data_IF_182762002075
#
_entry.id   IF_182762002075
#
_cell.length_a   1.000
_cell.length_b   1.000
_cell.length_c   1.000
_cell.angle_alpha   90.00
_cell.angle_beta   90.00
_cell.angle_gamma   90.00
#
_symmetry.space_group_name_H-M   'P 1'
#
loop_
_entity.id
_entity.type
_entity.pdbx_description
1 polymer ?
#
# COMPACT_ATOMS: atom_id res chain seq x y z
N UNK A 1 2.53 -28.26 -17.53
CA UNK A 1 3.88 -27.43 -17.91
C UNK A 1 3.50 -25.79 -18.37
N UNK A 2 3.65 -24.94 -18.19
CA UNK A 2 3.41 -23.61 -18.82
C UNK A 2 4.21 -22.61 -18.91
N UNK A 3 3.97 -21.53 -19.91
CA UNK A 3 4.55 -20.14 -19.79
C UNK A 3 4.67 -19.00 -19.13
N UNK A 4 5.84 -18.66 -18.39
CA UNK A 4 5.30 -18.49 -16.92
C UNK A 4 6.42 -17.01 -17.62
N UNK A 5 5.75 -15.54 -17.56
CA UNK A 5 6.61 -14.80 -17.44
C UNK A 5 7.39 -13.91 -16.18
N UNK A 6 7.88 -13.85 -15.07
CA UNK A 6 8.53 -13.69 -13.97
C UNK A 6 9.03 -11.93 -14.22
N UNK A 7 8.15 -11.16 -13.38
CA UNK A 7 8.98 -9.92 -12.78
C UNK A 7 10.25 -10.08 -11.74
N UNK A 8 11.05 -9.50 -12.74
CA UNK A 8 12.74 -9.81 -11.67
C UNK A 8 13.28 -8.28 -11.33
N UNK A 9 13.05 -7.76 -10.23
CA UNK A 9 13.05 -6.77 -10.11
C UNK A 9 14.84 -5.54 -9.42
N UNK A 10 15.46 -7.09 -9.49
CA UNK A 10 16.93 -7.28 -9.14
C UNK A 10 16.77 -7.84 -7.51
N UNK A 11 15.48 -7.79 -6.81
CA UNK A 11 14.90 -8.13 -5.85
C UNK A 11 15.86 -9.79 -5.50
N UNK A 12 16.14 -10.51 -4.41
CA UNK A 12 16.16 -11.49 -3.61
C UNK A 12 14.93 -12.54 -4.44
N UNK A 13 13.68 -11.57 -3.80
CA UNK A 13 12.20 -12.10 -3.77
C UNK A 13 11.93 -12.99 -5.31
N UNK A 14 12.39 -12.02 -5.91
CA UNK A 14 11.77 -12.68 -7.32
C UNK A 14 12.80 -13.36 -8.45
N UNK A 15 14.00 -13.06 -7.79
CA UNK A 15 15.18 -14.20 -7.77
C UNK A 15 15.06 -15.64 -7.67
N UNK A 16 14.09 -16.14 -6.57
CA UNK A 16 14.01 -17.13 -5.54
C UNK A 16 12.70 -17.69 -6.53
N UNK A 17 11.38 -16.41 -6.96
CA UNK A 17 10.51 -16.87 -7.34
C UNK A 17 10.85 -17.73 -8.83
N UNK A 18 11.39 -17.19 -9.73
CA UNK A 18 11.83 -17.45 -10.73
C UNK A 18 12.41 -18.64 -10.77
N UNK A 19 13.62 -18.77 -9.95
CA UNK A 19 14.41 -20.27 -9.58
C UNK A 19 13.29 -21.05 -9.53
N UNK A 20 12.50 -21.22 -8.70
CA UNK A 20 11.10 -22.30 -8.12
C UNK A 20 10.03 -22.89 -9.04
N UNK A 21 10.04 -21.62 -10.22
CA UNK A 21 9.21 -22.15 -11.39
C UNK A 21 9.94 -22.46 -12.49
N UNK A 22 11.12 -22.41 -12.37
CA UNK A 22 12.37 -23.30 -13.56
C UNK A 22 12.63 -24.71 -12.74
N UNK A 23 12.30 -24.80 -11.72
CA UNK A 23 12.73 -25.78 -10.90
C UNK A 23 11.24 -26.97 -10.70
N UNK A 24 9.75 -26.37 -10.75
CA UNK A 24 8.71 -26.80 -11.25
C UNK A 24 8.40 -27.23 -12.59
N UNK A 25 9.56 -26.80 -13.61
CA UNK A 25 9.66 -27.37 -15.09
C UNK A 25 8.45 -26.00 -16.11
N UNK A 26 8.39 -25.58 -15.66
CA UNK A 26 8.09 -23.99 -16.58
C UNK A 26 8.67 -23.62 -17.48
N UNK A 27 8.44 -23.17 -18.27
CA UNK A 27 9.18 -22.59 -19.23
C UNK A 27 8.72 -20.83 -18.85
N UNK A 28 10.72 -20.41 -18.13
CA UNK A 28 10.32 -19.27 -17.72
C UNK A 28 10.59 -17.84 -18.39
N UNK A 29 10.46 -17.10 -18.27
CA UNK A 29 10.85 -15.70 -19.24
C UNK A 29 11.14 -14.67 -17.92
N UNK A 30 11.98 -13.73 -17.81
CA UNK A 30 12.33 -12.77 -16.70
C UNK A 30 12.02 -11.73 -17.85
N UNK A 31 11.65 -10.57 -16.16
CA UNK A 31 10.73 -9.51 -17.34
C UNK A 31 11.24 -8.42 -16.28
N UNK A 32 12.28 -7.20 -16.70
CA UNK A 32 12.46 -6.34 -16.25
C UNK A 32 12.04 -4.89 -16.26
N UNK A 33 11.16 -4.41 -15.35
CA UNK A 33 10.55 -3.07 -15.94
C UNK A 33 11.09 -1.93 -15.44
N UNK A 34 11.75 -1.01 -16.33
CA UNK A 34 12.03 0.32 -15.64
C UNK A 34 10.40 1.38 -15.29
N UNK A 35 10.15 1.60 -14.31
CA UNK A 35 9.07 2.42 -14.03
C UNK A 35 9.07 3.86 -14.09
N UNK A 36 10.31 4.74 -13.52
CA UNK A 36 10.44 5.54 -13.54
C UNK A 36 11.94 5.91 -13.72
N UNK A 37 12.50 6.94 -14.01
CA UNK A 37 13.47 7.75 -14.24
C UNK A 37 13.32 9.33 -14.09
N UNK A 38 14.06 9.70 -13.21
CA UNK A 38 14.27 11.12 -13.04
C UNK A 38 14.57 12.19 -14.32
N UNK A 39 13.52 12.82 -14.87
CA UNK A 39 13.99 13.62 -15.88
C UNK A 39 14.23 15.23 -15.32
N UNK A 40 14.03 15.71 -14.04
CA UNK A 40 14.43 16.84 -13.91
C UNK A 40 15.47 17.13 -13.11
N UNK A 41 16.21 17.00 -13.38
CA UNK A 41 18.06 17.93 -12.56
C UNK A 41 19.38 17.47 -13.09
N UNK A 42 19.96 18.71 -13.30
CA UNK A 42 20.99 18.45 -13.51
C UNK A 42 22.30 17.55 -12.85
N UNK A 43 21.67 16.42 -11.99
CA UNK A 43 22.71 14.94 -11.77
C UNK A 43 22.11 14.06 -11.97
N UNK A 44 23.79 13.71 -12.69
CA UNK A 44 23.68 12.53 -12.68
C UNK A 44 23.69 11.55 -11.90
N UNK A 45 22.58 11.86 -10.71
CA UNK A 45 22.87 10.69 -9.39
C UNK A 45 22.64 9.93 -9.13
N UNK A 46 23.63 8.48 -9.30
CA UNK A 46 23.46 7.00 -9.26
C UNK A 46 22.14 6.57 -9.45
N UNK A 47 21.53 6.36 -11.17
CA UNK A 47 20.27 6.13 -11.05
C UNK A 47 20.20 4.38 -11.12
N UNK A 48 19.50 4.57 -9.55
CA UNK A 48 19.02 3.29 -8.63
C UNK A 48 18.35 1.94 -9.60
N UNK A 49 18.01 2.35 -10.58
CA UNK A 49 17.40 1.29 -11.30
C UNK A 49 18.44 0.40 -12.43
N UNK A 50 19.75 1.03 -12.48
CA UNK A 50 20.81 0.21 -13.64
C UNK A 50 21.13 -0.88 -12.63
N UNK A 51 21.46 -0.56 -11.40
CA UNK A 51 21.99 -1.68 -10.47
C UNK A 51 20.86 -2.63 -10.75
N UNK A 52 19.86 -2.60 -10.57
CA UNK A 52 19.12 -3.65 -10.12
C UNK A 52 18.83 -4.08 -11.36
N UNK A 53 18.71 -3.20 -12.66
CA UNK A 53 18.69 -4.34 -14.24
C UNK A 53 19.93 -5.06 -13.72
N UNK A 54 21.14 -4.95 -13.82
CA UNK A 54 22.28 -5.59 -13.89
C UNK A 54 22.04 -6.83 -12.75
N UNK A 55 21.54 -6.98 -11.88
CA UNK A 55 21.21 -7.78 -10.51
C UNK A 55 19.88 -8.90 -11.95
N UNK A 56 19.20 -8.37 -12.12
CA UNK A 56 18.58 -9.12 -12.78
C UNK A 56 18.68 -9.46 -13.49
N UNK A 57 19.41 -9.32 -14.97
CA UNK A 57 20.45 -9.99 -15.55
C UNK A 57 21.36 -10.61 -15.39
N UNK A 58 21.79 -11.07 -14.05
CA UNK A 58 22.79 -11.49 -13.52
C UNK A 58 22.12 -13.31 -13.17
N UNK A 59 21.07 -12.75 -12.49
CA UNK A 59 20.07 -14.07 -12.26
C UNK A 59 19.42 -14.68 -13.53
N UNK A 60 18.93 -13.76 -14.66
CA UNK A 60 17.96 -14.52 -15.74
C UNK A 60 19.38 -15.13 -16.51
N UNK A 61 20.88 -14.91 -16.41
CA UNK A 61 21.90 -15.71 -16.27
C UNK A 61 22.50 -17.05 -15.86
N UNK A 62 22.28 -16.85 -14.81
CA UNK A 62 22.71 -17.96 -13.57
C UNK A 62 21.89 -18.71 -14.16
N UNK A 63 20.13 -18.90 -14.49
CA UNK A 63 19.06 -19.38 -14.51
C UNK A 63 19.13 -19.84 -15.49
N UNK A 64 19.55 -19.36 -16.73
CA UNK A 64 19.38 -19.76 -18.06
C UNK A 64 18.08 -19.83 -18.69
N UNK A 65 17.82 -18.25 -18.32
CA UNK A 65 16.52 -17.81 -18.71
C UNK A 65 16.46 -16.70 -19.53
N UNK A 66 15.66 -17.12 -20.56
CA UNK A 66 15.20 -15.28 -21.44
C UNK A 66 15.26 -14.49 -20.53
N UNK A 67 16.16 -13.22 -21.41
CA UNK A 67 15.74 -11.87 -20.31
C UNK A 67 15.02 -10.88 -21.35
N UNK A 68 13.95 -10.13 -20.94
CA UNK A 68 13.58 -8.74 -21.24
C UNK A 68 13.71 -7.55 -20.72
N UNK A 69 14.19 -6.28 -21.14
CA UNK A 69 13.29 -5.36 -20.75
C UNK A 69 12.32 -4.57 -21.28
N UNK A 70 11.43 -4.04 -20.49
CA UNK A 70 10.71 -3.23 -21.07
C UNK A 70 10.22 -1.90 -20.21
N UNK A 71 10.33 -0.44 -20.76
CA UNK A 71 10.31 0.68 -20.36
C UNK A 71 8.41 1.05 -20.01
N UNK A 72 8.13 1.17 -18.64
CA UNK A 72 6.43 1.13 -18.13
C UNK A 72 6.65 2.74 -17.65
N UNK A 73 7.81 3.52 -17.49
CA UNK A 73 7.39 4.73 -16.89
C UNK A 73 6.26 5.81 -17.59
N UNK A 74 5.83 6.12 -18.64
CA UNK A 74 4.39 6.88 -19.03
C UNK A 74 3.43 6.54 -18.52
N UNK A 75 3.09 5.12 -18.65
CA UNK A 75 2.08 4.03 -17.71
C UNK A 75 2.13 4.29 -16.28
N UNK A 76 3.48 4.61 -15.58
CA UNK A 76 3.66 4.59 -14.37
C UNK A 76 3.35 6.17 -13.92
N UNK A 77 4.00 6.52 -14.37
CA UNK A 77 3.79 8.14 -14.43
C UNK A 77 1.88 8.79 -14.25
N UNK A 78 1.58 8.41 -15.12
CA UNK A 78 -0.25 9.03 -15.48
C UNK A 78 -1.00 7.76 -14.14
N UNK A 79 -0.52 6.93 -14.43
CA UNK A 79 -1.43 5.50 -13.51
C UNK A 79 -1.44 6.35 -12.26
N UNK A 80 -0.44 5.78 -11.78
CA UNK A 80 0.29 6.13 -10.18
C UNK A 80 1.04 7.38 -9.67
N UNK A 81 2.01 8.37 -10.26
CA UNK A 81 2.59 9.47 -10.02
C UNK A 81 1.53 10.57 -10.01
N UNK A 82 0.95 10.37 -10.88
CA UNK A 82 0.12 11.77 -11.16
C UNK A 82 -1.52 11.75 -10.53
N UNK A 83 -1.63 11.19 -9.84
CA UNK A 83 -2.77 10.63 -8.55
C UNK A 83 -1.78 10.42 -7.59
N UNK A 84 -0.68 10.18 -7.06
CA UNK A 84 -0.46 10.31 -5.73
C UNK A 84 -0.23 11.83 -5.47
N UNK A 85 0.25 12.98 -6.75
CA UNK A 85 0.40 14.33 -6.19
C UNK A 85 -1.22 14.83 -6.15
N UNK A 86 -2.13 14.60 -6.78
CA UNK A 86 -3.58 15.08 -7.10
C UNK A 86 -4.54 14.62 -5.34
N UNK A 87 -3.58 13.60 -4.81
CA UNK A 87 -4.16 12.83 -3.61
C UNK A 87 -3.54 13.57 -2.65
N UNK A 88 -2.33 13.89 -2.81
CA UNK A 88 -1.79 15.06 -1.98
C UNK A 88 -2.35 16.75 -1.72
N UNK A 89 -2.16 17.12 -3.09
CA UNK A 89 -3.25 18.10 -3.01
C UNK A 89 -4.37 18.18 -2.30
N UNK A 90 -5.04 17.60 -2.16
CA UNK A 90 -6.56 17.30 -1.54
C UNK A 90 -6.46 16.95 -0.53
N UNK A 91 -5.18 16.67 0.32
CA UNK A 91 -5.09 16.46 1.61
C UNK A 91 -5.37 15.62 2.09
N UNK A 92 -4.80 14.15 0.94
CA UNK A 92 -4.91 12.97 1.23
C UNK A 92 -4.29 12.26 1.20
N UNK A 93 -3.69 10.85 1.62
CA UNK A 93 -2.48 10.42 2.00
C UNK A 93 -2.79 8.90 0.99
N UNK A 94 -3.01 8.80 -0.35
CA UNK A 94 -2.58 7.83 -0.88
C UNK A 94 -1.47 6.76 -0.70
N UNK A 95 -2.08 5.38 -1.36
CA UNK A 95 -0.79 4.31 -1.08
C UNK A 95 -0.80 3.92 -2.68
N UNK A 96 0.31 4.29 -3.53
CA UNK A 96 0.82 4.35 -4.61
C UNK A 96 1.75 2.83 -4.90
N UNK A 97 1.84 2.32 -3.88
CA UNK A 97 2.17 0.73 -3.94
C UNK A 97 1.10 -0.06 -4.29
N UNK A 98 -0.11 -0.07 -3.65
CA UNK A 98 -1.63 -0.74 -4.12
C UNK A 98 -1.63 -0.14 -5.59
N UNK A 99 -1.68 0.91 -5.88
CA UNK A 99 -2.20 1.20 -7.14
C UNK A 99 -0.79 0.48 -8.17
N UNK A 100 0.00 0.58 -8.04
CA UNK A 100 1.36 -0.17 -8.68
C UNK A 100 1.11 -1.37 -9.26
N UNK A 101 0.68 -2.05 -8.16
CA UNK A 101 0.29 -3.44 -7.92
C UNK A 101 -0.60 -3.49 -8.77
N UNK A 102 -1.96 -2.74 -9.02
CA UNK A 102 -3.49 -2.78 -9.42
C UNK A 102 -3.24 -2.41 -11.05
N UNK A 103 -2.73 -1.14 -11.43
CA UNK A 103 -2.53 -0.89 -13.10
C UNK A 103 -1.28 -1.03 -13.26
N UNK A 104 0.34 -1.61 -13.23
CA UNK A 104 1.32 -1.89 -13.58
C UNK A 104 1.88 -3.34 -13.54
N UNK A 105 1.68 -3.86 -12.61
CA UNK A 105 2.51 -5.38 -12.20
C UNK A 105 1.34 -6.20 -12.70
N UNK A 106 0.07 -5.98 -12.92
CA UNK A 106 -1.26 -7.33 -12.41
C UNK A 106 -1.61 -6.40 -13.96
N UNK A 107 -1.46 -5.06 -14.76
CA UNK A 107 -2.08 -4.90 -15.82
C UNK A 107 -1.03 -4.81 -16.98
N UNK A 108 -0.46 -3.73 -17.18
CA UNK A 108 0.34 -3.32 -18.14
C UNK A 108 1.50 -4.25 -18.48
N UNK A 109 2.30 -5.05 -16.80
CA UNK A 109 3.15 -6.16 -17.04
C UNK A 109 2.26 -7.45 -17.35
N UNK A 110 1.17 -7.26 -17.24
CA UNK A 110 0.17 -8.98 -17.59
C UNK A 110 0.15 -8.71 -19.53
N UNK A 111 -0.44 -7.14 -19.79
CA UNK A 111 -0.73 -7.57 -21.09
C UNK A 111 1.03 -7.85 -21.82
N UNK A 112 2.25 -7.09 -21.52
CA UNK A 112 2.91 -7.39 -22.43
C UNK A 112 3.79 -8.84 -22.14
N UNK A 113 3.49 -9.39 -20.38
CA UNK A 113 3.95 -11.00 -20.75
C UNK A 113 2.82 -11.97 -21.99
N UNK A 114 1.50 -11.15 -21.92
CA UNK A 114 0.61 -11.93 -22.53
C UNK A 114 1.02 -11.71 -24.43
N UNK A 115 1.74 -10.98 -24.81
CA UNK A 115 1.86 -10.70 -25.83
C UNK A 115 3.46 -11.54 -26.06
N UNK A 116 3.89 -11.78 -25.09
CA UNK A 116 5.18 -12.99 -25.14
C UNK A 116 4.75 -14.68 -25.20
N UNK A 117 3.82 -14.88 -24.98
CA UNK A 117 2.42 -16.06 -25.40
C UNK A 117 2.91 -16.69 -23.94
N UNK A 118 2.75 -15.67 -22.84
CA UNK A 118 2.77 -15.82 -21.58
C UNK A 118 1.19 -16.38 -21.00
N UNK A 119 1.06 -17.43 -20.29
CA UNK A 119 -0.08 -17.84 -19.83
C UNK A 119 -0.26 -17.73 -18.07
N UNK A 120 0.68 -17.15 -17.90
CA UNK A 120 0.94 -17.02 -16.49
C UNK A 120 1.62 -15.68 -16.08
N UNK A 121 1.40 -14.78 -15.29
CA UNK A 121 2.70 -13.68 -14.64
C UNK A 121 3.22 -14.17 -13.41
N UNK A 122 4.39 -13.81 -12.99
CA UNK A 122 4.70 -14.28 -11.68
C UNK A 122 5.33 -13.01 -10.59
N UNK A 123 4.92 -12.62 -9.70
CA UNK A 123 6.33 -11.90 -8.93
C UNK A 123 6.51 -12.65 -7.24
N UNK A 124 7.43 -11.53 -6.93
CA UNK A 124 7.90 -12.19 -5.95
C UNK A 124 7.41 -11.40 -4.30
N UNK A 125 6.35 -11.84 -4.29
CA UNK A 125 5.08 -11.05 -3.41
C UNK A 125 4.87 -11.87 -2.42
N UNK A 126 4.88 -11.71 -0.91
CA UNK A 126 4.54 -12.64 0.22
C UNK A 126 2.95 -13.16 0.48
N UNK A 127 2.56 -13.78 -0.92
CA UNK A 127 0.97 -14.01 -1.32
C UNK A 127 0.59 -15.20 -1.42
N UNK A 128 -0.48 -15.69 -1.13
CA UNK A 128 -0.79 -17.10 -1.36
C UNK A 128 -2.09 -17.27 -2.54
N UNK A 129 -2.19 -18.11 -3.26
CA UNK A 129 -3.70 -17.86 -4.29
C UNK A 129 -4.08 -18.85 -4.06
N UNK A 130 -5.59 -19.58 -3.95
CA UNK A 130 -6.07 -21.02 -3.78
C UNK A 130 -7.10 -20.37 -5.06
N UNK A 131 -7.01 -21.27 -5.91
CA UNK A 131 -8.24 -21.65 -6.46
C UNK A 131 -9.40 -22.73 -6.58
N UNK A 132 -10.29 -22.82 -6.57
CA UNK A 132 -11.77 -23.15 -6.26
C UNK A 132 -12.71 -23.28 -7.17
N UNK A 133 -13.68 -24.45 -7.05
CA UNK A 133 -14.68 -24.52 -8.33
C UNK A 133 -15.91 -24.43 -7.20
N UNK A 134 -16.54 -23.92 -7.56
CA UNK A 134 -18.11 -23.55 -6.84
C UNK A 134 -18.87 -23.21 -7.67
N UNK A 135 -19.89 -24.39 -7.90
CA UNK A 135 -21.65 -23.91 -8.35
C UNK A 135 -20.90 -23.13 -10.22
N UNK A 136 -19.83 -24.15 -10.46
CA UNK A 136 -18.97 -24.79 -12.27
C UNK A 136 -18.54 -23.34 -12.40
N UNK A 137 -18.36 -22.61 -11.69
CA UNK A 137 -17.35 -21.34 -12.02
C UNK A 137 -16.02 -21.63 -11.17
N UNK A 138 -14.84 -21.06 -11.86
CA UNK A 138 -13.68 -21.03 -11.62
C UNK A 138 -13.01 -19.74 -10.29
N UNK A 139 -12.65 -19.77 -8.83
CA UNK A 139 -12.71 -18.64 -8.35
C UNK A 139 -11.16 -18.74 -7.70
N UNK A 140 -11.12 -17.56 -7.63
CA UNK A 140 -9.28 -17.40 -7.62
C UNK A 140 -9.53 -16.75 -5.97
N UNK A 141 -8.92 -16.95 -4.88
CA UNK A 141 -9.18 -16.41 -3.79
C UNK A 141 -7.37 -16.20 -3.54
N UNK A 142 -7.36 -14.90 -2.89
CA UNK A 142 -6.06 -14.34 -2.57
C UNK A 142 -6.33 -13.94 -0.78
N UNK A 143 -4.72 -14.74 -0.57
CA UNK A 143 -4.50 -15.21 0.59
C UNK A 143 -3.10 -14.77 1.13
N UNK A 144 -3.51 -14.26 2.15
CA UNK A 144 -2.37 -13.87 3.20
C UNK A 144 -0.89 -14.65 3.64
N UNK A 145 0.51 -14.53 3.20
CA UNK A 145 1.73 -14.81 2.88
C UNK A 145 1.63 -15.97 4.48
N UNK A 146 2.49 -17.35 4.63
CA UNK A 146 2.79 -18.01 5.40
C UNK A 146 3.60 -16.97 6.37
N UNK A 147 4.90 -15.96 5.97
CA UNK A 147 5.47 -15.39 6.67
C UNK A 147 4.58 -14.11 7.01
N UNK A 148 4.12 -14.02 8.44
CA UNK A 148 3.01 -12.87 8.80
C UNK A 148 3.50 -11.52 9.06
N UNK A 149 5.29 -11.73 8.73
CA UNK A 149 5.71 -10.27 9.14
C UNK A 149 6.01 -9.34 7.61
N UNK A 150 6.06 -10.66 6.66
CA UNK A 150 6.33 -10.59 5.48
C UNK A 150 4.84 -10.09 4.51
N UNK A 151 4.35 -10.62 5.11
CA UNK A 151 2.68 -10.45 3.97
C UNK A 151 2.57 -9.64 3.54
N UNK A 152 2.35 -9.44 2.03
CA UNK A 152 2.26 -8.59 1.30
C UNK A 152 0.30 -8.33 0.57
N UNK A 153 0.03 -9.58 1.02
CA UNK A 153 -1.52 -9.19 0.55
C UNK A 153 -2.38 -7.93 0.74
N UNK A 154 -2.12 -7.36 1.56
CA UNK A 154 -2.88 -6.12 1.59
C UNK A 154 -2.40 -5.05 0.51
N UNK A 155 -1.17 -5.58 -0.15
CA UNK A 155 -0.53 -4.52 -0.99
C UNK A 155 -1.09 -5.52 -2.68
N UNK A 156 -1.73 -5.79 -2.72
CA UNK A 156 -2.55 -6.95 -3.16
C UNK A 156 -4.15 -6.82 -3.57
N UNK A 157 -4.69 -5.90 -2.43
CA UNK A 157 -5.78 -5.77 -2.19
C UNK A 157 -6.93 -5.69 -3.16
N UNK A 158 -6.62 -4.62 -4.37
CA UNK A 158 -7.22 -4.02 -5.57
C UNK A 158 -7.17 -4.87 -6.42
N UNK A 159 -7.00 -6.30 -6.33
CA UNK A 159 -6.73 -7.15 -7.71
C UNK A 159 -7.82 -8.11 -8.12
N UNK A 160 -7.96 -8.19 -9.32
CA UNK A 160 -9.47 -8.67 -9.56
C UNK A 160 -9.10 -10.56 -10.10
N UNK A 161 -10.49 -10.47 -9.93
CA UNK A 161 -10.78 -11.95 -10.46
C UNK A 161 -9.93 -12.90 -11.63
N UNK A 162 -9.92 -11.36 -12.62
CA UNK A 162 -9.28 -11.55 -14.17
C UNK A 162 -7.51 -11.49 -13.40
N UNK A 163 -7.50 -10.44 -12.98
CA UNK A 163 -6.00 -10.49 -12.85
C UNK A 163 -5.05 -11.90 -11.58
N UNK A 164 -6.05 -12.18 -10.62
CA UNK A 164 -5.50 -13.39 -10.22
C UNK A 164 -5.76 -14.73 -10.94
N UNK A 165 -5.99 -14.75 -12.47
CA UNK A 165 -6.51 -16.22 -12.97
C UNK A 165 -4.83 -15.97 -13.50
N UNK A 166 -4.06 -14.82 -13.90
CA UNK A 166 -2.67 -15.12 -14.58
C UNK A 166 -2.07 -15.16 -13.38
N UNK A 167 -2.18 -14.72 -12.45
CA UNK A 167 -1.32 -14.77 -11.02
C UNK A 167 -0.57 -15.49 -11.08
N UNK A 168 0.81 -15.79 -10.40
CA UNK A 168 1.65 -17.33 -9.53
C UNK A 168 2.31 -16.07 -8.48
N UNK A 169 2.44 -16.73 -7.08
CA UNK A 169 3.22 -16.33 -6.48
C UNK A 169 3.94 -17.39 -5.11
N UNK A 170 5.48 -17.73 -6.13
CA UNK A 170 6.34 -18.89 -5.79
C UNK A 170 6.51 -18.71 -4.53
N UNK A 171 6.38 -17.95 -4.29
CA UNK A 171 7.55 -17.85 -2.57
C UNK A 171 6.16 -17.29 -1.41
N UNK A 172 4.52 -17.53 -1.57
CA UNK A 172 4.20 -17.18 -0.61
C UNK A 172 3.84 -18.10 0.16
N UNK A 173 4.44 -19.56 0.22
CA UNK A 173 4.51 -20.29 1.28
C UNK A 173 6.10 -19.96 2.16
N UNK A 174 6.69 -19.09 2.03
CA UNK A 174 8.31 -19.59 2.48
C UNK A 174 8.30 -18.37 3.43
N UNK A 175 8.81 -18.68 4.24
CA UNK A 175 9.25 -18.02 5.00
C UNK A 175 10.52 -17.06 4.58
N UNK A 176 11.02 -15.97 4.67
CA UNK A 176 11.51 -14.67 4.45
C UNK A 176 13.40 -14.87 4.74
N UNK A 177 13.43 -16.34 5.65
CA UNK A 177 15.21 -16.58 5.79
C UNK A 177 15.10 -17.96 5.01
N UNK A 178 13.65 -18.50 4.56
CA UNK A 178 14.25 -19.79 3.55
C UNK A 178 14.16 -19.22 2.45
N UNK A 179 13.66 -18.47 1.84
CA UNK A 179 13.95 -17.27 0.43
C UNK A 179 15.34 -16.91 0.48
N UNK A 180 16.46 -16.56 1.49
CA UNK A 180 17.50 -16.29 1.37
C UNK A 180 18.40 -17.40 1.41
N UNK A 181 18.11 -18.20 2.21
CA UNK A 181 18.47 -19.62 1.87
C UNK A 181 18.77 -19.93 0.98
N UNK A 182 17.88 -20.27 0.20
CA UNK A 182 17.61 -21.09 -1.23
C UNK A 182 18.32 -19.94 -2.62
N UNK A 183 18.41 -18.75 -2.16
CA UNK A 183 19.29 -17.92 -2.70
C UNK A 183 20.47 -17.89 -2.77
N UNK A 184 21.25 -18.13 -1.33
CA UNK A 184 22.67 -18.09 -1.21
C UNK A 184 23.47 -20.04 -1.60
N UNK A 185 22.01 -21.00 -1.65
CA UNK A 185 22.56 -22.26 -2.44
C UNK A 185 22.57 -22.27 -3.34
N UNK A 186 21.56 -21.66 -3.76
CA UNK A 186 21.69 -21.38 -5.29
C UNK A 186 22.35 -20.28 -6.13
N UNK A 187 23.42 -19.86 -4.98
CA UNK A 187 25.03 -19.02 -5.09
C UNK A 187 24.16 -17.72 -6.46
N UNK A 188 22.99 -16.69 -5.98
CA UNK A 188 22.20 -15.83 -7.01
C UNK A 188 22.89 -14.69 -6.64
N UNK A 189 22.99 -13.49 -7.27
CA UNK A 189 23.70 -12.41 -6.99
C UNK A 189 23.10 -11.48 -5.81
N UNK A 190 21.93 -12.07 -6.46
CA UNK A 190 20.84 -10.86 -5.63
C UNK A 190 21.15 -11.83 -3.86
N UNK A 191 21.47 -12.40 -3.22
CA UNK A 191 21.51 -13.09 -2.12
C UNK A 191 21.64 -12.67 -1.04
N UNK A 192 22.73 -11.45 -1.01
CA UNK A 192 23.46 -10.65 -0.09
C UNK A 192 22.51 -9.27 -0.34
N UNK A 193 21.97 -8.88 -1.11
CA UNK A 193 21.16 -7.88 -0.85
C UNK A 193 19.79 -7.15 -0.03
N UNK A 194 20.40 -6.27 0.53
CA UNK A 194 18.86 -6.08 1.14
C UNK A 194 17.53 -5.46 0.59
N UNK A 195 16.37 -6.29 1.19
CA UNK A 195 15.08 -5.66 0.50
C UNK A 195 15.09 -4.14 0.23
N UNK A 196 14.71 -4.06 -0.88
CA UNK A 196 14.05 -2.74 -1.39
C UNK A 196 13.53 -1.75 -0.06
N UNK A 197 13.52 -0.61 0.02
CA UNK A 197 13.02 0.07 1.03
C UNK A 197 12.29 1.66 0.06
N UNK A 198 11.22 1.96 -0.02
CA UNK A 198 10.79 3.20 -0.51
C UNK A 198 9.52 3.39 -1.30
N UNK A 199 8.99 3.83 -2.13
CA UNK A 199 7.60 4.15 -2.80
C UNK A 199 8.28 3.21 -3.81
N UNK A 200 7.36 2.24 -4.47
CA UNK A 200 7.92 1.44 -5.37
C UNK A 200 8.41 1.40 -6.71
N UNK A 201 9.26 1.43 -7.29
CA UNK A 201 10.12 2.02 -8.53
C UNK A 201 10.97 3.20 -8.12
N UNK A 202 10.06 4.33 -7.23
CA UNK A 202 10.62 5.45 -6.83
C UNK A 202 11.99 5.27 -6.81
N UNK A 203 12.12 4.50 -5.71
CA UNK A 203 13.06 4.19 -4.53
C UNK A 203 13.40 4.65 -3.19
N UNK A 204 14.71 4.94 -2.58
CA UNK A 204 14.78 5.77 -1.82
C UNK A 204 14.56 7.37 -1.52
N UNK A 205 13.20 7.84 -1.73
CA UNK A 205 13.47 9.53 -1.74
C UNK A 205 12.61 9.82 -0.50
N UNK A 206 13.37 11.06 -0.36
CA UNK A 206 12.38 11.57 0.76
C UNK A 206 10.81 11.55 0.44
N UNK A 207 9.97 11.42 0.78
CA UNK A 207 8.82 11.59 0.02
C UNK A 207 8.30 13.33 0.07
N UNK A 208 8.45 13.82 1.08
CA UNK A 208 8.18 15.48 1.06
C UNK A 208 9.18 16.11 -0.18
N UNK A 209 10.79 15.55 -0.49
CA UNK A 209 11.29 16.18 -0.81
C UNK A 209 10.94 15.56 -2.70
N UNK A 210 10.32 14.94 -2.85
CA UNK A 210 9.12 14.10 -4.17
C UNK A 210 8.50 14.80 -4.37
N UNK A 211 7.71 15.32 -3.89
CA UNK A 211 6.35 15.57 -3.70
C UNK A 211 6.68 17.38 -3.93
N UNK A 212 7.72 18.37 -3.76
CA UNK A 212 8.23 19.19 -4.01
C UNK A 212 8.15 19.68 -5.61
N UNK A 213 8.44 18.78 -6.18
CA UNK A 213 8.62 18.82 -7.59
C UNK A 213 6.99 18.78 -8.46
N UNK A 214 6.25 18.73 -7.55
CA UNK A 214 4.71 19.58 -8.43
C UNK A 214 4.16 20.86 -7.16
N UNK A 215 4.41 20.38 -5.83
CA UNK A 215 3.78 20.57 -4.80
C UNK A 215 4.61 21.93 -4.21
N UNK A 216 4.58 23.06 -4.84
CA UNK A 216 5.31 24.28 -4.15
C UNK A 216 5.12 24.52 -2.78
N UNK A 217 6.34 24.00 -1.87
CA UNK A 217 6.27 24.60 -0.17
C UNK A 217 5.63 26.04 0.09
N UNK A 218 4.80 25.61 0.93
CA UNK A 218 3.81 26.76 1.50
C UNK A 218 4.13 27.05 3.12
N UNK A 219 4.81 27.64 3.91
CA UNK A 219 5.08 27.89 4.91
C UNK A 219 3.45 27.98 5.93
N UNK A 220 3.21 27.26 6.80
CA UNK A 220 1.80 26.75 7.17
C UNK A 220 2.04 26.98 9.09
N UNK A 221 0.74 27.35 9.58
CA UNK A 221 0.89 27.34 11.25
C UNK A 221 1.15 25.93 11.84
N UNK A 222 1.79 25.54 13.12
CA UNK A 222 1.70 24.11 14.10
C UNK A 222 0.66 24.36 14.92
N UNK A 223 -0.30 23.99 15.38
CA UNK A 223 -0.92 24.29 16.54
C UNK A 223 -0.99 23.04 17.34
N UNK A 224 -0.77 23.00 18.20
CA UNK A 224 -1.21 22.00 19.97
C UNK A 224 -2.67 21.89 20.04
N UNK A 225 -3.65 20.78 20.29
CA UNK A 225 -4.31 20.43 20.68
C UNK A 225 -3.95 19.92 22.14
N UNK A 226 -4.89 19.95 23.30
CA UNK A 226 -4.48 19.50 24.47
C UNK A 226 -5.61 18.46 24.84
N UNK A 227 -5.64 17.01 25.30
CA UNK A 227 -6.59 16.48 25.70
C UNK A 227 -7.63 16.46 26.37
N UNK A 228 -7.62 17.62 26.99
CA UNK A 228 -8.54 18.41 27.29
C UNK A 228 -9.68 19.10 26.59
N UNK A 229 -9.66 19.23 25.10
CA UNK A 229 -10.05 20.04 24.44
C UNK A 229 -11.51 19.28 24.32
N UNK A 230 -12.84 20.32 24.85
CA UNK A 230 -13.53 19.84 24.78
C UNK A 230 -14.42 18.93 23.90
N UNK A 231 -14.16 18.79 22.56
CA UNK A 231 -14.83 18.57 21.50
C UNK A 231 -14.51 16.84 21.74
N UNK A 232 -13.34 16.05 22.13
CA UNK A 232 -13.32 14.72 22.67
C UNK A 232 -14.40 14.43 24.08
N UNK A 233 -15.05 15.24 24.80
CA UNK A 233 -16.32 15.07 25.54
C UNK A 233 -17.31 14.24 25.05
N UNK A 234 -17.36 14.68 24.24
CA UNK A 234 -18.46 14.37 23.06
C UNK A 234 -18.78 13.33 22.29
N UNK A 235 -19.11 12.30 22.55
CA UNK A 235 -19.25 11.04 21.41
C UNK A 235 -20.59 10.57 20.66
N UNK A 236 -20.33 10.50 19.45
CA UNK A 236 -21.42 10.51 18.95
C UNK A 236 -22.49 9.21 19.64
N UNK A 237 -23.23 8.85 19.10
CA UNK A 237 -24.72 8.02 19.50
C UNK A 237 -24.21 6.85 18.48
N UNK A 238 -24.04 5.95 18.89
CA UNK A 238 -23.35 4.21 18.31
C UNK A 238 -24.17 4.20 16.69
N UNK A 239 -25.46 4.41 16.72
CA UNK A 239 -25.94 4.26 15.33
C UNK A 239 -25.63 5.40 14.31
N UNK A 240 -25.25 6.97 14.84
CA UNK A 240 -24.77 7.92 13.92
C UNK A 240 -23.02 7.18 13.58
N UNK A 241 -23.32 6.48 12.57
CA UNK A 241 -22.22 5.72 12.26
C UNK A 241 -20.98 7.24 11.17
N UNK A 242 -22.14 7.77 10.50
CA UNK A 242 -21.42 9.00 10.13
C UNK A 242 -20.56 9.78 10.79
N UNK A 243 -20.97 10.66 12.30
CA UNK A 243 -20.77 11.46 12.61
C UNK A 243 -19.17 10.18 13.53
N UNK A 244 -19.50 9.34 13.60
CA UNK A 244 -18.31 8.28 14.12
C UNK A 244 -17.04 8.41 13.37
N UNK A 245 -17.70 7.81 11.82
CA UNK A 245 -16.44 7.82 11.50
C UNK A 245 -15.83 9.15 10.75
N UNK A 246 -16.23 10.36 11.31
CA UNK A 246 -15.88 11.82 10.52
C UNK A 246 -14.84 12.14 11.69
N UNK A 247 -14.24 12.55 11.16
CA UNK A 247 -12.50 13.35 11.22
C UNK A 247 -12.88 14.24 12.52
N UNK A 248 -12.15 14.71 13.47
CA UNK A 248 -12.38 15.77 14.32
C UNK A 248 -11.99 16.94 13.79
N UNK A 249 -13.20 17.84 13.76
CA UNK A 249 -12.60 19.32 13.09
C UNK A 249 -11.89 20.59 14.42
N UNK A 250 -10.79 21.10 14.47
CA UNK A 250 -9.69 21.94 15.15
C UNK A 250 -9.97 23.38 14.09
N UNK A 251 -10.29 24.18 14.99
CA UNK A 251 -9.53 25.52 14.43
C UNK A 251 -8.63 25.70 15.21
N UNK A 252 -7.93 27.19 14.63
CA UNK A 252 -6.49 27.58 15.23
C UNK A 252 -6.90 28.54 16.84
N UNK A 253 -8.09 28.55 17.00
CA UNK A 253 -8.61 29.03 18.40
C UNK A 253 -8.63 27.70 19.19
N UNK A 254 -8.72 26.35 18.54
CA UNK A 254 -8.84 25.08 20.23
C UNK A 254 -7.43 24.70 20.46
N UNK A 255 -6.39 25.49 19.41
CA UNK A 255 -5.14 24.99 20.09
C UNK A 255 -3.87 26.21 20.15
N UNK A 256 -2.90 26.10 20.95
CA UNK A 256 -1.91 27.16 20.84
C UNK A 256 -0.76 26.88 19.47
N UNK A 257 -0.75 27.82 19.13
CA UNK A 257 0.71 28.13 17.87
C UNK A 257 1.65 27.31 18.75
N UNK A 258 2.58 26.84 18.26
CA UNK A 258 3.63 25.93 19.37
C UNK A 258 5.30 25.85 17.60
N UNK A 259 5.05 26.46 16.67
CA UNK A 259 5.56 26.51 15.35
C UNK A 259 4.77 26.59 13.53
N UNK A 260 5.76 26.39 13.24
CA UNK A 260 5.84 26.14 11.47
C UNK A 260 6.01 25.38 11.05
N UNK A 261 5.24 25.03 9.66
CA UNK A 261 5.56 24.24 9.04
C UNK A 261 6.05 24.41 7.17
N UNK A 262 6.28 23.58 6.21
CA UNK A 262 6.19 23.88 4.96
C UNK A 262 5.38 23.42 4.20
N UNK A 263 4.50 22.81 4.34
CA UNK A 263 3.31 23.07 3.67
C UNK A 263 2.50 21.56 4.46
N UNK A 264 1.11 22.12 4.15
CA UNK A 264 0.40 20.74 5.23
C UNK A 264 -0.07 19.28 4.11
N UNK A 265 0.05 19.81 3.12
CA UNK A 265 -0.13 18.66 2.35
C UNK A 265 1.08 17.54 2.60
N UNK A 266 2.56 17.88 3.41
CA UNK A 266 3.60 16.67 3.26
C UNK A 266 3.46 16.06 4.58
N UNK A 267 2.19 16.13 5.60
CA UNK A 267 1.94 15.64 6.54
C UNK A 267 0.78 14.82 6.51
N UNK A 268 1.35 13.92 7.40
CA UNK A 268 -0.12 12.50 7.50
C UNK A 268 -0.58 12.13 8.76
N UNK A 269 -1.52 11.95 9.14
CA UNK A 269 -2.35 12.01 10.79
C UNK A 269 -1.39 10.69 11.40
N UNK A 270 -1.31 10.71 12.60
CA UNK A 270 -0.41 9.76 13.11
C UNK A 270 1.46 9.80 12.92
N UNK A 271 1.59 10.86 12.03
CA UNK A 271 3.26 11.08 11.97
C UNK A 271 3.80 11.34 12.89
N UNK A 272 4.70 11.24 13.57
CA UNK A 272 5.82 12.10 14.79
C UNK A 272 6.87 12.38 14.17
N UNK A 273 7.55 12.11 12.94
CA UNK A 273 9.15 12.83 12.38
C UNK A 273 8.77 13.59 11.68
N UNK A 274 9.85 14.73 11.73
CA UNK A 274 9.54 15.59 10.80
C UNK A 274 8.63 16.70 11.26
N UNK A 275 8.25 17.23 12.38
CA UNK A 275 8.04 18.41 12.74
C UNK A 275 9.04 19.94 13.60
N UNK A 276 10.33 19.17 13.08
CA UNK A 276 11.37 19.96 14.08
C UNK A 276 10.91 21.02 15.75
N UNK A 277 10.60 20.19 16.00
CA UNK A 277 9.62 20.39 17.10
C UNK A 277 9.88 19.71 18.71
N UNK A 278 11.38 19.98 19.24
CA UNK A 278 11.45 19.87 20.40
C UNK A 278 11.17 20.33 22.11
N UNK A 279 12.03 19.11 22.99
CA UNK A 279 11.57 19.96 24.54
C UNK A 279 9.97 19.57 24.97
N UNK A 280 9.71 18.68 24.62
CA UNK A 280 8.35 17.92 24.94
C UNK A 280 9.11 16.66 26.20
N UNK A 281 7.52 16.44 27.00
CA UNK A 281 7.66 15.24 27.70
C UNK A 281 7.10 14.28 27.22
N UNK A 282 6.61 13.95 26.09
CA UNK A 282 6.19 13.00 25.06
C UNK A 282 6.10 13.46 23.41
N UNK A 283 6.06 12.14 22.78
CA UNK A 283 6.12 13.04 21.52
C UNK A 283 4.98 13.71 20.52
N UNK A 284 5.33 14.28 20.04
CA UNK A 284 4.29 15.09 19.47
C UNK A 284 3.92 13.83 17.94
N UNK A 285 2.16 14.20 17.42
CA UNK A 285 1.67 13.67 16.75
C UNK A 285 1.11 14.46 15.82
N UNK A 286 1.12 14.14 14.33
CA UNK A 286 -0.16 15.24 13.76
C UNK A 286 -1.26 14.19 13.81
N UNK A 287 -2.68 15.12 14.63
CA UNK A 287 -3.83 14.64 14.48
C UNK A 287 -4.70 15.31 13.72
N UNK A 288 -4.17 16.20 12.62
CA UNK A 288 -5.40 16.39 12.24
C UNK A 288 -4.59 17.22 10.63
N UNK A 289 -4.90 17.54 9.88
CA UNK A 289 -4.59 18.20 8.59
C UNK A 289 -5.48 19.58 7.64
N UNK A 290 -5.03 21.08 7.63
CA UNK A 290 -5.93 21.40 7.11
C UNK A 290 -4.97 22.32 5.57
N UNK A 291 -5.70 21.32 4.57
CA UNK A 291 -4.90 21.89 3.42
C UNK A 291 -5.10 23.41 3.04
N UNK A 292 -6.81 23.59 3.38
CA UNK A 292 -7.21 24.54 2.84
C UNK A 292 -6.42 26.25 3.10
N UNK A 293 -6.45 25.75 4.59
CA UNK A 293 -6.07 27.11 5.61
C UNK A 293 -4.02 26.83 5.78
N UNK A 294 -3.54 25.68 5.02
CA UNK A 294 -2.67 25.70 5.14
C UNK A 294 -1.90 25.44 7.09
N UNK A 295 -3.16 24.39 7.75
CA UNK A 295 -2.33 24.45 9.37
C UNK A 295 -2.01 23.25 9.04
N UNK A 296 -1.64 22.42 10.78
CA UNK A 296 -1.45 20.96 11.03
C UNK A 296 -1.87 21.37 12.16
N UNK A 297 -2.42 20.13 12.92
CA UNK A 297 -2.85 20.07 14.14
C UNK A 297 -1.81 18.77 14.92
N UNK A 298 -1.55 19.06 15.91
CA UNK A 298 -0.56 18.17 16.63
C UNK A 298 -1.47 17.56 18.24
N UNK A 299 -0.97 16.28 18.33
CA UNK A 299 -1.29 16.12 20.10
C UNK A 299 0.09 15.96 20.61
N UNK A 300 0.12 15.66 21.55
CA UNK A 300 1.42 15.12 22.47
C UNK A 300 0.89 14.15 23.42
N UNK A 301 1.74 12.62 23.27
CA UNK A 301 1.56 11.37 23.67
C UNK A 301 1.04 10.51 22.33
N UNK A 302 1.33 9.38 23.41
CA UNK A 302 0.92 8.61 21.60
C UNK A 302 -1.04 7.96 22.32
N UNK A 303 -1.17 8.02 23.31
CA UNK A 303 -2.89 7.75 23.55
C UNK A 303 -3.32 9.23 23.75
N UNK A 304 -3.22 10.41 23.17
CA UNK A 304 -3.80 11.39 22.69
C UNK A 304 -5.02 11.46 21.96
N UNK A 305 -6.30 11.70 22.58
CA UNK A 305 -7.62 10.94 21.90
C UNK A 305 -7.62 11.52 20.54
N UNK A 306 -7.32 13.12 20.19
CA UNK A 306 -6.99 13.03 18.57
C UNK A 306 -6.58 11.89 17.90
N UNK A 307 -5.52 11.06 18.18
CA UNK A 307 -5.58 10.32 17.24
C UNK A 307 -6.48 9.30 17.32
N UNK A 308 -7.47 8.80 17.66
CA UNK A 308 -8.12 7.69 17.99
C UNK A 308 -9.69 7.51 17.62
N UNK A 309 -10.00 6.77 16.54
CA UNK A 309 -11.82 6.76 16.12
C UNK A 309 -12.36 5.29 16.10
N UNK A 310 -13.42 5.06 16.52
CA UNK A 310 -13.63 4.01 16.19
C UNK A 310 -14.36 3.38 14.98
N UNK A 311 -14.84 4.09 13.92
CA UNK A 311 -15.10 3.81 12.78
C UNK A 311 -14.64 4.32 11.59
N UNK A 312 -14.45 4.24 10.41
CA UNK A 312 -14.44 4.83 9.25
C UNK A 312 -15.18 4.56 8.66
N UNK A 313 -15.30 5.51 7.07
CA UNK A 313 -15.74 5.47 6.12
C UNK A 313 -14.94 5.11 4.81
N UNK A 314 -15.84 4.19 3.70
CA UNK A 314 -15.13 4.06 2.33
C UNK A 314 -15.47 4.48 1.07
N UNK A 315 -14.93 5.06 0.34
CA UNK A 315 -15.10 5.77 -0.70
C UNK A 315 -15.82 4.34 -1.72
N UNK A 316 -17.08 4.78 -2.14
CA UNK A 316 -18.27 3.87 -2.38
C UNK A 316 -17.75 3.30 -3.88
N UNK A 317 -17.01 4.05 -5.18
CA UNK A 317 -16.16 4.19 -6.06
C UNK A 317 -14.96 3.28 -5.79
N UNK A 318 -14.37 3.03 -4.74
CA UNK A 318 -13.18 2.73 -4.64
C UNK A 318 -13.45 1.40 -3.92
N UNK A 319 -14.54 0.68 -3.68
CA UNK A 319 -14.94 -0.70 -3.04
C UNK A 319 -14.70 -1.81 -3.67
N UNK A 320 -13.87 -2.83 -3.38
CA UNK A 320 -13.25 -3.96 -3.89
C UNK A 320 -13.57 -5.11 -3.07
N UNK A 321 -14.00 -5.97 -4.17
CA UNK A 321 -14.08 -6.93 -3.59
C UNK A 321 -13.41 -8.53 -4.47
N UNK A 322 -12.19 -9.16 -4.06
CA UNK A 322 -11.63 -9.80 -4.72
C UNK A 322 -12.39 -11.16 -5.61
N UNK A 323 -13.59 -11.64 -4.64
CA UNK A 323 -15.02 -12.08 -5.14
C UNK A 323 -15.77 -11.30 -5.56
N UNK A 324 -16.71 -10.91 -6.48
CA UNK A 324 -17.52 -9.49 -6.72
C UNK A 324 -19.01 -10.35 -6.56
N UNK A 325 -18.81 -11.11 -6.21
CA UNK A 325 -20.38 -12.55 -5.47
C UNK A 325 -20.16 -11.64 -3.85
N UNK A 326 -18.84 -12.36 -3.71
CA UNK A 326 -18.92 -11.52 -1.66
C UNK A 326 -19.76 -10.36 -1.64
N UNK A 327 -19.60 -9.31 -2.51
CA UNK A 327 -20.26 -7.87 -2.11
C UNK A 327 -21.50 -7.77 -1.32
N UNK A 328 -21.38 -6.80 0.00
CA UNK A 328 -22.65 -6.44 0.80
C UNK A 328 -23.45 -5.93 -0.21
N UNK A 329 -24.50 -5.91 0.64
CA UNK A 329 -26.07 -5.53 0.18
C UNK A 329 -26.34 -4.36 0.53
N UNK A 330 -27.06 -3.38 0.75
CA UNK A 330 -27.63 -2.25 2.00
C UNK A 330 -28.09 -3.09 2.90
N UNK A 331 -28.10 -2.23 3.96
CA UNK A 331 -28.88 -3.21 5.43
C UNK A 331 -27.62 -4.57 6.06
N UNK A 332 -26.96 -4.92 4.93
CA UNK A 332 -26.08 -5.88 5.78
C UNK A 332 -24.92 -5.29 6.99
N UNK A 333 -24.37 -6.20 7.74
CA UNK A 333 -23.69 -5.82 8.60
C UNK A 333 -22.99 -7.25 8.55
N UNK A 334 -21.62 -7.46 8.70
CA UNK A 334 -20.43 -8.65 9.01
C UNK A 334 -19.39 -8.51 9.65
N UNK A 335 -19.29 -9.23 10.18
CA UNK A 335 -17.72 -9.12 10.86
C UNK A 335 -16.56 -9.82 10.54
N UNK A 336 -15.64 -9.34 10.36
CA UNK A 336 -14.46 -9.59 9.30
C UNK A 336 -12.61 -8.83 10.24
N UNK A 337 -11.69 -9.30 10.05
CA UNK A 337 -10.42 -9.06 11.21
C UNK A 337 -10.01 -7.89 9.61
N UNK A 338 -9.69 -6.54 10.32
CA UNK A 338 -9.48 -5.46 9.02
C UNK A 338 -7.83 -4.69 9.74
N UNK A 339 -7.15 -4.38 8.59
CA UNK A 339 -6.08 -2.87 8.39
C UNK A 339 -6.22 -2.03 7.85
N UNK A 340 -5.97 -0.99 8.42
CA UNK A 340 -5.91 -0.11 7.72
C UNK A 340 -4.33 1.03 7.16
N UNK A 341 -3.31 -0.17 7.15
CA UNK A 341 -1.76 0.36 6.82
C UNK A 341 -1.23 -1.07 6.84
N UNK A 342 -0.07 -1.09 6.43
CA UNK A 342 0.65 -2.04 6.30
C UNK A 342 1.47 -2.69 7.23
N UNK A 343 1.42 -3.64 7.90
CA UNK A 343 1.82 -4.17 8.96
C UNK A 343 1.07 -4.03 10.27
N UNK A 344 -0.07 -3.72 10.62
CA UNK A 344 -0.93 -3.34 11.49
C UNK A 344 -1.54 -4.48 11.88
N UNK A 345 -1.26 -5.23 12.87
CA UNK A 345 -2.08 -6.16 13.33
C UNK A 345 -3.31 -5.95 12.64
N UNK A 346 -4.12 -7.20 12.56
CA UNK A 346 -5.48 -7.49 12.26
C UNK A 346 -6.40 -6.98 13.65
N UNK A 347 -7.82 -6.49 13.45
CA UNK A 347 -8.15 -5.89 13.83
C UNK A 347 -9.64 -6.19 13.83
N UNK A 348 -10.26 -6.23 14.73
CA UNK A 348 -11.95 -6.92 14.74
C UNK A 348 -12.92 -5.75 14.25
N UNK A 349 -13.93 -5.58 13.55
CA UNK A 349 -14.63 -4.78 12.91
C UNK A 349 -15.64 -5.40 12.41
N UNK A 350 -16.94 -4.76 12.30
CA UNK A 350 -17.99 -4.93 11.44
C UNK A 350 -17.86 -3.64 10.96
N UNK A 351 -18.38 -4.56 9.52
CA UNK A 351 -18.43 -3.53 7.96
C UNK A 351 -19.95 -3.58 8.06
N UNK A 352 -20.16 -2.49 7.53
CA UNK A 352 -22.02 -2.09 7.73
C UNK A 352 -21.90 -1.21 6.08
N UNK A 353 -22.80 -1.76 5.41
CA UNK A 353 -23.13 -1.10 4.18
C UNK A 353 -25.02 -0.37 4.38
N UNK A 354 -24.46 0.96 4.23
CA UNK A 354 -25.76 1.59 4.75
C UNK A 354 -26.25 2.41 2.99
N UNK A 355 -27.29 3.35 2.84
CA UNK A 355 -27.97 3.92 1.69
C UNK A 355 -26.68 4.83 1.34
N UNK A 356 -26.17 5.17 2.33
CA UNK A 356 -25.20 6.52 1.98
C UNK A 356 -23.95 6.14 2.00
N UNK A 357 -23.45 4.64 2.19
CA UNK A 357 -22.00 4.62 1.80
C UNK A 357 -21.70 2.64 2.72
N UNK A 358 -20.58 2.51 3.07
CA UNK A 358 -19.64 1.06 3.24
C UNK A 358 -18.85 2.27 4.62
N UNK A 359 -19.12 1.43 6.03
CA UNK A 359 -18.57 1.62 7.02
C UNK A 359 -17.86 0.17 7.71
N UNK A 360 -16.77 1.33 7.98
CA UNK A 360 -16.11 0.00 9.27
C UNK A 360 -16.48 0.30 10.56
N UNK A 361 -16.80 -0.30 11.74
CA UNK A 361 -17.02 0.17 12.96
C UNK A 361 -15.84 -1.21 13.63
N UNK A 362 -15.02 -0.72 14.09
CA UNK A 362 -14.11 -1.10 15.39
C UNK A 362 -14.50 -1.71 16.54
N UNK A 363 -14.25 -3.13 17.16
CA UNK A 363 -14.31 -2.81 18.58
C UNK A 363 -13.19 -2.08 19.86
N UNK A 364 -11.96 -2.19 18.72
CA UNK A 364 -11.28 -1.19 19.36
C UNK A 364 -10.65 0.16 18.64
N UNK A 365 -10.95 1.58 19.52
CA UNK A 365 -10.23 2.75 18.39
C UNK A 365 -8.69 2.04 18.13
N UNK A 366 -9.39 2.93 16.68
CA UNK A 366 -7.78 3.26 15.58
C UNK A 366 -7.15 3.71 15.42
N UNK A 367 -5.83 4.36 15.61
CA UNK A 367 -4.91 5.02 15.57
C UNK A 367 -4.47 5.62 14.53
N UNK A 368 -5.29 6.83 14.24
CA UNK A 368 -4.08 7.40 12.76
C UNK A 368 -4.81 6.87 11.56
N UNK A 369 -6.11 6.66 11.30
CA UNK A 369 -6.95 6.63 10.44
C UNK A 369 -6.91 7.77 9.53
N UNK A 370 -6.29 7.03 8.10
CA UNK A 370 -5.78 8.80 7.76
C UNK A 370 -6.56 8.54 6.07
N UNK A 371 -7.26 9.76 5.41
CA UNK A 371 -8.20 9.32 4.12
C UNK A 371 -7.25 9.22 3.05
N UNK A 372 -7.50 8.26 2.09
CA UNK A 372 -6.65 8.09 1.14
C UNK A 372 -6.17 6.77 1.15
N UNK A 373 -5.52 5.98 2.48
CA UNK A 373 -4.74 4.97 2.68
C UNK A 373 -6.08 3.83 2.61
N UNK A 374 -6.14 2.55 1.98
CA UNK A 374 -6.96 1.40 2.09
C UNK A 374 -7.15 0.89 3.43
N UNK A 375 -8.19 0.35 3.82
CA UNK A 375 -8.85 -0.55 4.60
C UNK A 375 -8.65 -1.87 3.69
N UNK A 376 -8.59 -3.13 4.44
CA UNK A 376 -8.50 -4.22 3.81
C UNK A 376 -8.71 -4.97 4.88
N UNK A 377 -9.92 -5.98 4.39
CA UNK A 377 -10.52 -7.17 5.06
C UNK A 377 -10.34 -8.44 4.98
N UNK A 378 -10.13 -9.45 5.83
CA UNK A 378 -10.09 -10.35 6.17
C UNK A 378 -10.85 -12.00 6.47
N UNK A 379 -10.75 -12.92 5.96
CA UNK A 379 -11.64 -13.59 6.61
C UNK A 379 -10.53 -14.95 6.69
N UNK A 380 -10.33 -15.16 8.31
CA UNK A 380 -8.96 -16.13 8.56
C UNK A 380 -7.82 -15.57 7.65
N UNK A 381 -7.24 -16.43 6.84
CA UNK A 381 -5.98 -15.87 5.73
C UNK A 381 -6.56 -15.47 4.35
N UNK A 382 -7.53 -15.71 3.66
CA UNK A 382 -8.52 -14.78 2.79
C UNK A 382 -8.44 -13.61 3.02
N UNK A 383 -8.16 -12.56 1.97
CA UNK A 383 -8.16 -11.40 1.95
C UNK A 383 -9.41 -11.52 0.73
N UNK A 384 -10.30 -10.54 1.30
CA UNK A 384 -11.61 -10.81 0.95
C UNK A 384 -12.25 -9.16 0.36
N UNK A 385 -11.61 -8.24 0.55
CA UNK A 385 -11.92 -7.01 -0.27
C UNK A 385 -11.07 -6.08 0.79
N UNK A 386 -11.47 -4.89 0.05
CA UNK A 386 -10.83 -3.45 0.64
C UNK A 386 -11.46 -1.94 -0.48
N UNK A 387 -10.89 -0.63 0.30
CA UNK A 387 -11.75 0.19 -0.47
C UNK A 387 -10.96 1.49 0.35
N UNK A 388 -10.80 2.24 -0.11
CA UNK A 388 -10.37 3.71 -0.20
C UNK A 388 -11.09 4.35 1.20
N UNK A 389 -10.45 4.90 2.01
CA UNK A 389 -10.37 5.30 3.08
C UNK A 389 -11.40 7.31 2.78
N UNK A 390 -12.17 7.08 2.92
CA UNK A 390 -12.56 8.62 3.16
C UNK A 390 -12.92 10.09 3.98
N UNK A 391 -13.43 9.32 5.05
CA UNK A 391 -13.58 9.81 6.40
C UNK A 391 -12.40 8.75 7.56
#
# INVERSE_FOLDING_TARGET
>A
MARVVVGLSGGVDSSVAAYLLKQQGHEVIGLFMRNWHDTTGTLEGDCPWYDDQVFAELVAKKLDIPFRFVDLSEEYRHRVVDYMFAEYQAGRTPNPDVLCNREIKFDVFLKEALKMGAEYVATGHYCRKQTIEKEGKTIYKLLAGADKNKDQSYFLCQLTQEQLRYAMFPIGDLLKPEVRRIAEEQKLATAKRKDSQGICFVGKVDLPVFLQQQIAPKQGNIHEILPSWRGYATEPAEEDLMALAAPKRYTVRDGKKIGVHNGAHFYTIGQRKGLGIGGRKESLFIIATDVKENVIYVGEGDSHPGLYRCALRLQSEALHWVNPEDAMQVGERRAFDVRIRYRQPLQRAELICREDGMYILFEEPQRGIAAGQFAAWYSGEELVGSGVIEA
#
